data_IF_474148229699
#
_entry.id   IF_474148229699
#
_cell.length_a   1.000
_cell.length_b   1.000
_cell.length_c   1.000
_cell.angle_alpha   90.00
_cell.angle_beta   90.00
_cell.angle_gamma   90.00
#
_symmetry.space_group_name_H-M   'P 1'
#
loop_
_entity.id
_entity.type
_entity.pdbx_description
1 polymer ?
2 non-polymer ?
3 non-polymer ?
4 non-polymer ?
5 water ?
#
# COMPACT_ATOMS: atom_id res chain seq x y z
N UNK A 39 6.34 -23.97 -4.98
CA UNK A 39 7.09 -24.17 -3.67
C UNK A 39 6.61 -23.08 -2.69
N UNK A 40 7.50 -22.37 -1.99
CA UNK A 40 7.15 -21.28 -1.02
C UNK A 40 6.99 -19.90 -1.71
N UNK A 41 5.84 -19.25 -1.56
CA UNK A 41 5.55 -17.95 -2.23
C UNK A 41 6.30 -16.82 -1.52
N UNK A 42 7.06 -16.04 -2.30
CA UNK A 42 7.69 -14.77 -1.86
C UNK A 42 6.63 -13.68 -1.83
N UNK A 43 6.58 -12.93 -0.74
CA UNK A 43 5.60 -11.83 -0.54
C UNK A 43 6.37 -10.51 -0.53
N UNK A 44 6.09 -9.66 -1.52
CA UNK A 44 6.74 -8.35 -1.71
C UNK A 44 5.66 -7.28 -1.67
N UNK A 45 5.81 -6.29 -0.81
CA UNK A 45 4.90 -5.12 -0.78
C UNK A 45 5.49 -4.03 -1.66
N UNK A 46 4.68 -3.46 -2.56
CA UNK A 46 4.95 -2.18 -3.27
C UNK A 46 4.35 -1.03 -2.43
N UNK A 47 5.21 -0.13 -1.97
CA UNK A 47 4.84 1.02 -1.10
C UNK A 47 5.13 2.31 -1.84
N UNK A 48 4.32 3.32 -1.58
CA UNK A 48 4.51 4.63 -2.19
C UNK A 48 3.35 5.55 -1.92
N UNK A 49 3.63 6.84 -2.05
CA UNK A 49 2.66 7.93 -1.85
C UNK A 49 1.53 7.78 -2.88
N UNK A 50 0.43 8.49 -2.64
CA UNK A 50 -0.70 8.60 -3.59
C UNK A 50 -0.16 8.98 -4.99
N UNK A 51 -0.56 8.24 -6.01
CA UNK A 51 -0.25 8.47 -7.44
C UNK A 51 1.25 8.41 -7.74
N UNK A 52 2.09 7.83 -6.87
CA UNK A 52 3.50 7.50 -7.18
C UNK A 52 3.61 6.64 -8.47
N UNK A 53 2.65 5.75 -8.77
CA UNK A 53 2.72 4.80 -9.91
C UNK A 53 2.67 3.32 -9.49
N UNK A 54 2.11 2.99 -8.32
CA UNK A 54 2.09 1.60 -7.77
C UNK A 54 1.24 0.69 -8.64
N UNK A 55 0.01 1.13 -8.95
CA UNK A 55 -0.98 0.38 -9.76
C UNK A 55 -0.41 0.15 -11.18
N UNK A 56 0.16 1.18 -11.80
CA UNK A 56 0.86 1.06 -13.11
C UNK A 56 2.00 0.03 -12.99
N UNK A 57 2.81 0.12 -11.95
CA UNK A 57 4.04 -0.71 -11.85
C UNK A 57 3.63 -2.18 -11.69
N UNK A 58 2.69 -2.43 -10.79
CA UNK A 58 2.16 -3.78 -10.46
C UNK A 58 1.51 -4.41 -11.71
N UNK A 59 0.76 -3.66 -12.50
CA UNK A 59 0.17 -4.15 -13.76
C UNK A 59 1.23 -4.34 -14.86
N UNK A 60 2.38 -3.64 -14.82
CA UNK A 60 3.54 -4.02 -15.68
C UNK A 60 4.06 -5.39 -15.24
N UNK A 61 4.35 -5.55 -13.94
CA UNK A 61 5.03 -6.75 -13.40
C UNK A 61 4.18 -8.00 -13.65
N UNK A 62 2.87 -7.89 -13.44
CA UNK A 62 2.03 -9.11 -13.43
C UNK A 62 2.22 -9.80 -14.79
N UNK A 63 2.41 -9.06 -15.86
CA UNK A 63 2.46 -9.61 -17.24
C UNK A 63 3.82 -10.22 -17.61
N UNK A 64 4.87 -10.06 -16.80
CA UNK A 64 6.25 -10.39 -17.25
C UNK A 64 6.59 -11.83 -16.89
N UNK A 65 5.79 -12.51 -16.08
CA UNK A 65 6.10 -13.90 -15.65
C UNK A 65 4.82 -14.58 -15.16
N UNK A 66 4.70 -15.87 -15.48
CA UNK A 66 3.60 -16.74 -15.01
C UNK A 66 3.84 -17.03 -13.53
N UNK A 67 5.05 -16.83 -13.04
CA UNK A 67 5.38 -17.06 -11.60
C UNK A 67 5.06 -15.82 -10.74
N UNK A 68 4.55 -14.76 -11.36
CA UNK A 68 4.38 -13.42 -10.72
C UNK A 68 2.89 -13.11 -10.67
N UNK A 69 2.35 -12.96 -9.47
CA UNK A 69 0.94 -12.53 -9.26
C UNK A 69 0.92 -11.23 -8.43
N UNK A 70 -0.22 -10.57 -8.46
CA UNK A 70 -0.46 -9.20 -7.89
C UNK A 70 -1.75 -9.21 -7.06
N UNK A 71 -1.78 -8.50 -5.93
CA UNK A 71 -2.98 -8.24 -5.09
C UNK A 71 -3.19 -6.73 -5.05
N UNK A 72 -4.10 -6.17 -5.89
CA UNK A 72 -4.41 -4.76 -5.83
C UNK A 72 -4.94 -4.37 -4.43
N UNK A 73 -4.76 -3.12 -4.09
CA UNK A 73 -5.27 -2.52 -2.84
C UNK A 73 -6.78 -2.40 -2.97
N UNK A 74 -7.56 -2.96 -2.01
CA UNK A 74 -9.01 -2.79 -2.01
C UNK A 74 -9.48 -1.32 -2.10
N UNK A 75 -8.91 -0.43 -1.31
CA UNK A 75 -9.32 1.00 -1.34
C UNK A 75 -9.23 1.48 -2.79
N UNK A 76 -8.11 1.25 -3.46
CA UNK A 76 -7.86 1.62 -4.89
C UNK A 76 -9.01 1.10 -5.75
N UNK A 77 -9.45 -0.16 -5.56
CA UNK A 77 -10.52 -0.79 -6.38
C UNK A 77 -11.88 -0.11 -6.10
N UNK A 78 -12.19 0.21 -4.83
CA UNK A 78 -13.43 0.95 -4.47
C UNK A 78 -13.43 2.32 -5.17
N UNK A 79 -12.25 2.95 -5.35
CA UNK A 79 -12.02 4.25 -6.05
C UNK A 79 -12.14 4.13 -7.59
N UNK A 80 -12.25 2.90 -8.13
CA UNK A 80 -12.29 2.56 -9.59
C UNK A 80 -12.44 3.84 -10.44
N UNK A 92 -18.74 -7.72 -4.89
CA UNK A 92 -19.45 -6.44 -5.10
C UNK A 92 -19.99 -5.92 -3.75
N UNK A 93 -20.40 -6.78 -2.80
CA UNK A 93 -20.91 -6.28 -1.49
C UNK A 93 -19.80 -5.44 -0.83
N UNK A 94 -18.55 -5.90 -0.90
CA UNK A 94 -17.40 -5.14 -0.39
C UNK A 94 -17.28 -3.83 -1.19
N UNK A 95 -17.47 -3.84 -2.52
CA UNK A 95 -17.31 -2.63 -3.35
C UNK A 95 -18.44 -1.65 -3.08
N UNK A 96 -19.65 -2.16 -2.78
CA UNK A 96 -20.81 -1.30 -2.44
C UNK A 96 -20.57 -0.65 -1.07
N UNK A 97 -20.13 -1.42 -0.10
CA UNK A 97 -19.76 -0.89 1.23
C UNK A 97 -18.63 0.15 1.06
N UNK A 98 -17.62 -0.19 0.27
CA UNK A 98 -16.41 0.64 0.13
C UNK A 98 -16.71 1.96 -0.54
N UNK A 99 -17.48 1.93 -1.63
CA UNK A 99 -17.98 3.15 -2.30
C UNK A 99 -18.74 4.06 -1.34
N UNK A 100 -19.70 3.53 -0.57
CA UNK A 100 -20.41 4.36 0.45
C UNK A 100 -19.43 4.93 1.48
N UNK A 101 -18.49 4.13 1.99
CA UNK A 101 -17.55 4.62 3.04
C UNK A 101 -16.68 5.76 2.47
N UNK A 102 -16.16 5.63 1.26
CA UNK A 102 -15.34 6.69 0.60
C UNK A 102 -16.18 7.97 0.50
N UNK A 103 -17.42 7.87 0.09
CA UNK A 103 -18.28 9.07 -0.13
C UNK A 103 -18.56 9.72 1.21
N UNK A 104 -18.83 8.91 2.24
CA UNK A 104 -19.12 9.40 3.62
C UNK A 104 -17.85 10.09 4.14
N UNK A 105 -16.67 9.51 3.85
CA UNK A 105 -15.35 10.08 4.28
C UNK A 105 -15.14 11.48 3.70
N UNK A 106 -15.52 11.73 2.43
CA UNK A 106 -15.23 13.04 1.76
C UNK A 106 -15.90 14.13 2.59
N UNK A 107 -17.16 13.92 2.98
CA UNK A 107 -18.00 14.86 3.79
C UNK A 107 -17.47 15.00 5.23
N UNK A 108 -17.16 13.89 5.91
CA UNK A 108 -16.92 13.92 7.38
C UNK A 108 -15.87 12.87 7.78
N UNK A 109 -14.57 13.13 7.49
CA UNK A 109 -13.52 12.19 7.83
C UNK A 109 -13.45 11.85 9.33
N UNK A 110 -13.78 12.80 10.22
CA UNK A 110 -13.68 12.64 11.70
C UNK A 110 -14.82 11.70 12.20
N UNK A 111 -15.85 11.47 11.38
CA UNK A 111 -16.95 10.52 11.71
C UNK A 111 -16.61 9.10 11.24
N UNK A 112 -15.97 8.95 10.08
CA UNK A 112 -15.88 7.67 9.33
C UNK A 112 -14.46 7.08 9.29
N UNK A 113 -13.43 7.77 9.76
CA UNK A 113 -12.02 7.32 9.62
C UNK A 113 -11.84 5.95 10.28
N UNK A 114 -12.32 5.74 11.50
CA UNK A 114 -12.17 4.43 12.22
C UNK A 114 -12.84 3.33 11.39
N UNK A 115 -14.09 3.52 10.96
CA UNK A 115 -14.88 2.51 10.22
C UNK A 115 -14.13 2.20 8.92
N UNK A 116 -13.73 3.26 8.22
CA UNK A 116 -13.01 3.16 6.91
C UNK A 116 -11.73 2.34 7.06
N UNK A 117 -10.87 2.71 8.01
CA UNK A 117 -9.54 2.05 8.17
C UNK A 117 -9.71 0.59 8.57
N UNK A 118 -10.69 0.26 9.41
CA UNK A 118 -10.88 -1.13 9.87
C UNK A 118 -11.31 -1.94 8.65
N UNK A 119 -12.23 -1.42 7.84
CA UNK A 119 -12.76 -2.17 6.68
C UNK A 119 -11.70 -2.26 5.57
N UNK A 120 -10.91 -1.21 5.35
CA UNK A 120 -9.81 -1.23 4.35
C UNK A 120 -8.81 -2.33 4.70
N UNK A 121 -8.46 -2.46 5.96
CA UNK A 121 -7.40 -3.40 6.38
C UNK A 121 -7.95 -4.84 6.40
N UNK A 122 -9.19 -5.05 6.87
CA UNK A 122 -9.84 -6.37 6.77
C UNK A 122 -9.91 -6.81 5.31
N UNK A 123 -10.35 -5.90 4.40
CA UNK A 123 -10.52 -6.19 2.97
C UNK A 123 -9.15 -6.57 2.40
N UNK A 124 -8.08 -5.91 2.85
CA UNK A 124 -6.72 -6.19 2.32
C UNK A 124 -6.31 -7.58 2.80
N UNK A 125 -6.46 -7.88 4.10
CA UNK A 125 -6.03 -9.18 4.71
C UNK A 125 -6.74 -10.30 3.93
N UNK A 126 -8.04 -10.20 3.72
CA UNK A 126 -8.75 -11.33 3.13
C UNK A 126 -8.29 -11.45 1.68
N UNK A 127 -8.06 -10.33 0.95
CA UNK A 127 -7.64 -10.36 -0.47
C UNK A 127 -6.22 -10.94 -0.56
N UNK A 128 -5.31 -10.58 0.37
CA UNK A 128 -3.92 -11.13 0.40
C UNK A 128 -3.96 -12.65 0.71
N UNK A 129 -4.77 -13.08 1.69
CA UNK A 129 -4.90 -14.51 2.05
C UNK A 129 -5.47 -15.31 0.88
N UNK A 130 -6.49 -14.80 0.16
CA UNK A 130 -7.12 -15.52 -0.96
C UNK A 130 -6.03 -15.82 -2.01
N UNK A 131 -5.20 -14.84 -2.34
CA UNK A 131 -4.17 -14.98 -3.41
C UNK A 131 -3.11 -15.98 -2.97
N UNK A 132 -2.78 -15.97 -1.70
CA UNK A 132 -1.75 -16.84 -1.09
C UNK A 132 -2.20 -18.29 -1.13
N UNK A 133 -3.49 -18.53 -0.95
CA UNK A 133 -4.10 -19.89 -0.81
C UNK A 133 -4.69 -20.35 -2.14
N UNK A 134 -4.71 -19.49 -3.16
CA UNK A 134 -5.46 -19.73 -4.39
C UNK A 134 -4.55 -19.91 -5.60
N UNK A 135 -3.44 -19.17 -5.65
CA UNK A 135 -2.67 -18.92 -6.90
C UNK A 135 -1.24 -19.48 -6.78
N UNK A 136 -0.51 -19.49 -7.90
CA UNK A 136 0.96 -19.80 -8.00
C UNK A 136 1.30 -21.17 -7.42
N UNK A 137 0.38 -22.13 -7.45
CA UNK A 137 0.62 -23.44 -6.78
C UNK A 137 1.46 -24.35 -7.70
N UNK A 138 1.53 -24.10 -9.00
CA UNK A 138 2.37 -24.91 -9.93
C UNK A 138 3.64 -24.14 -10.32
N UNK A 139 3.88 -22.96 -9.74
CA UNK A 139 5.01 -22.05 -10.12
C UNK A 139 6.34 -22.54 -9.53
N UNK A 140 7.46 -22.40 -10.27
CA UNK A 140 8.81 -22.78 -9.79
C UNK A 140 9.28 -21.74 -8.77
N UNK A 141 9.26 -20.45 -9.11
CA UNK A 141 9.74 -19.31 -8.26
C UNK A 141 8.61 -18.31 -8.06
N UNK A 142 7.50 -18.71 -7.37
CA UNK A 142 6.34 -17.85 -7.21
C UNK A 142 6.62 -16.56 -6.41
N UNK A 143 6.18 -15.44 -6.96
CA UNK A 143 6.25 -14.11 -6.26
C UNK A 143 4.85 -13.51 -6.30
N UNK A 144 4.38 -13.05 -5.15
CA UNK A 144 3.13 -12.30 -4.97
C UNK A 144 3.50 -10.86 -4.59
N UNK A 145 3.15 -9.91 -5.45
CA UNK A 145 3.32 -8.44 -5.27
C UNK A 145 2.01 -7.86 -4.73
N UNK A 146 2.09 -7.32 -3.53
CA UNK A 146 0.99 -6.63 -2.81
C UNK A 146 1.04 -5.13 -3.14
N UNK A 147 -0.05 -4.55 -3.63
CA UNK A 147 -0.20 -3.07 -3.65
C UNK A 147 -0.45 -2.61 -2.19
N UNK A 148 0.60 -2.17 -1.52
CA UNK A 148 0.63 -1.70 -0.11
C UNK A 148 0.43 -2.90 0.80
N UNK A 149 0.53 -2.68 2.11
CA UNK A 149 0.53 -3.75 3.13
C UNK A 149 -0.41 -3.35 4.28
N UNK A 150 -0.61 -4.26 5.23
CA UNK A 150 -1.29 -3.98 6.53
C UNK A 150 -0.45 -2.96 7.30
N UNK A 151 0.86 -2.85 7.06
CA UNK A 151 1.76 -1.88 7.76
C UNK A 151 1.53 -0.46 7.24
N UNK A 152 1.38 -0.25 5.94
CA UNK A 152 1.04 1.09 5.42
C UNK A 152 -0.33 1.50 5.95
N UNK A 153 -1.28 0.57 5.99
CA UNK A 153 -2.65 0.87 6.48
C UNK A 153 -2.56 1.60 7.86
N UNK A 154 -1.72 1.09 8.76
CA UNK A 154 -1.67 1.49 10.17
C UNK A 154 -0.68 2.65 10.33
N UNK A 155 0.56 2.48 9.86
CA UNK A 155 1.69 3.39 10.17
C UNK A 155 1.75 4.54 9.20
N UNK A 156 1.04 4.48 8.07
CA UNK A 156 0.93 5.66 7.15
C UNK A 156 -0.47 6.27 7.30
N UNK A 157 -1.52 5.54 6.93
CA UNK A 157 -2.85 6.16 6.74
C UNK A 157 -3.59 6.36 8.07
N UNK A 158 -3.76 5.30 8.85
CA UNK A 158 -4.57 5.37 10.08
C UNK A 158 -3.86 6.36 11.02
N UNK A 159 -2.53 6.24 11.13
CA UNK A 159 -1.63 7.15 11.87
C UNK A 159 -1.87 8.59 11.43
N UNK A 160 -1.87 8.85 10.12
CA UNK A 160 -2.02 10.21 9.54
C UNK A 160 -3.41 10.74 9.93
N UNK A 161 -4.44 9.88 9.93
CA UNK A 161 -5.82 10.32 10.26
C UNK A 161 -5.89 10.65 11.76
N UNK A 162 -5.27 9.84 12.63
CA UNK A 162 -5.17 10.15 14.08
C UNK A 162 -4.49 11.53 14.26
N UNK A 163 -3.43 11.79 13.50
CA UNK A 163 -2.63 13.02 13.62
C UNK A 163 -3.39 14.24 13.09
N UNK A 164 -4.40 14.06 12.24
CA UNK A 164 -5.25 15.15 11.71
C UNK A 164 -6.54 15.26 12.55
N UNK A 165 -6.58 14.59 13.72
CA UNK A 165 -7.74 14.51 14.63
C UNK A 165 -8.99 13.97 13.91
N UNK A 166 -8.82 13.06 12.96
CA UNK A 166 -9.95 12.37 12.28
C UNK A 166 -10.35 11.11 13.08
N UNK A 167 -9.47 10.65 13.95
CA UNK A 167 -9.81 9.63 14.98
C UNK A 167 -9.44 10.22 16.33
N UNK A 168 -10.21 9.94 17.37
CA UNK A 168 -9.87 10.39 18.75
C UNK A 168 -8.94 9.32 19.31
N UNK A 169 -8.39 9.50 20.50
CA UNK A 169 -7.43 8.55 21.10
C UNK A 169 -8.06 7.16 21.25
N UNK A 170 -9.33 7.07 21.68
CA UNK A 170 -10.01 5.77 21.92
C UNK A 170 -10.09 5.04 20.59
N UNK A 171 -10.50 5.73 19.52
CA UNK A 171 -10.64 5.10 18.17
C UNK A 171 -9.28 4.56 17.74
N UNK A 172 -8.23 5.35 17.92
CA UNK A 172 -6.81 5.03 17.54
C UNK A 172 -6.28 3.87 18.39
N UNK A 173 -6.47 3.87 19.71
CA UNK A 173 -6.05 2.74 20.57
C UNK A 173 -6.86 1.47 20.24
N UNK A 174 -8.17 1.59 20.01
CA UNK A 174 -8.98 0.42 19.59
C UNK A 174 -8.44 -0.10 18.24
N UNK A 175 -8.20 0.79 17.29
CA UNK A 175 -7.69 0.37 15.96
C UNK A 175 -6.36 -0.36 16.12
N UNK A 176 -5.42 0.20 16.87
CA UNK A 176 -4.08 -0.43 17.04
C UNK A 176 -4.19 -1.80 17.72
N UNK A 177 -5.05 -1.92 18.73
CA UNK A 177 -5.31 -3.19 19.47
C UNK A 177 -5.84 -4.26 18.49
N UNK A 178 -6.87 -3.89 17.73
CA UNK A 178 -7.49 -4.72 16.66
C UNK A 178 -6.42 -5.14 15.65
N UNK A 179 -5.65 -4.17 15.15
CA UNK A 179 -4.57 -4.41 14.14
C UNK A 179 -3.57 -5.41 14.70
N UNK A 180 -3.13 -5.23 15.96
CA UNK A 180 -2.10 -6.09 16.62
C UNK A 180 -2.62 -7.52 16.67
N UNK A 181 -3.92 -7.68 16.88
CA UNK A 181 -4.58 -8.98 17.07
C UNK A 181 -4.97 -9.60 15.72
N UNK A 182 -5.63 -8.84 14.85
CA UNK A 182 -6.11 -9.30 13.53
C UNK A 182 -4.93 -9.90 12.78
N UNK A 183 -3.72 -9.35 12.98
CA UNK A 183 -2.46 -9.80 12.33
C UNK A 183 -1.73 -10.81 13.23
N UNK A 184 -2.44 -11.63 14.00
CA UNK A 184 -1.85 -12.82 14.71
C UNK A 184 -2.71 -14.06 14.49
N UNK A 185 -4.02 -13.92 14.62
CA UNK A 185 -5.08 -14.90 14.21
C UNK A 185 -5.04 -15.11 12.69
N UNK A 188 -0.12 -13.85 9.93
CA UNK A 188 1.07 -14.73 10.19
C UNK A 188 1.75 -15.13 8.87
N UNK A 189 0.97 -15.78 8.00
CA UNK A 189 1.38 -16.23 6.63
C UNK A 189 1.51 -15.01 5.69
N UNK A 190 1.28 -13.78 6.18
CA UNK A 190 1.30 -12.55 5.35
C UNK A 190 2.61 -11.78 5.53
N UNK A 191 3.49 -12.20 6.46
CA UNK A 191 4.78 -11.50 6.72
C UNK A 191 5.56 -11.35 5.42
N UNK A 192 6.27 -10.22 5.24
CA UNK A 192 6.86 -9.82 3.93
C UNK A 192 8.28 -10.36 3.82
N UNK A 193 8.67 -10.77 2.62
CA UNK A 193 10.09 -11.11 2.28
C UNK A 193 10.87 -9.83 1.89
N UNK A 194 10.17 -8.81 1.42
CA UNK A 194 10.83 -7.58 0.98
C UNK A 194 9.81 -6.53 0.63
N UNK A 195 10.28 -5.30 0.51
CA UNK A 195 9.44 -4.11 0.25
C UNK A 195 10.13 -3.41 -0.91
N UNK A 196 9.34 -3.02 -1.89
CA UNK A 196 9.81 -2.13 -2.98
C UNK A 196 9.15 -0.78 -2.75
N UNK A 197 9.98 0.23 -2.48
CA UNK A 197 9.53 1.63 -2.23
C UNK A 197 9.59 2.40 -3.55
N UNK A 198 8.45 2.73 -4.16
CA UNK A 198 8.39 3.67 -5.31
C UNK A 198 8.41 5.10 -4.76
N UNK A 199 9.57 5.74 -4.90
CA UNK A 199 9.87 7.07 -4.32
C UNK A 199 9.62 8.12 -5.40
N UNK A 200 8.69 9.03 -5.11
CA UNK A 200 8.35 10.18 -5.97
C UNK A 200 8.24 11.41 -5.08
N UNK A 201 8.53 12.60 -5.64
CA UNK A 201 8.35 13.89 -4.91
C UNK A 201 6.85 14.11 -4.72
N UNK A 202 6.43 14.83 -3.66
CA UNK A 202 5.06 15.36 -3.57
C UNK A 202 4.57 15.99 -4.87
N UNK A 203 5.44 16.77 -5.53
CA UNK A 203 5.10 17.48 -6.80
C UNK A 203 4.76 16.46 -7.89
N UNK A 204 5.58 15.42 -8.08
CA UNK A 204 5.33 14.34 -9.07
C UNK A 204 3.94 13.77 -8.78
N UNK A 205 3.69 13.40 -7.53
CA UNK A 205 2.45 12.70 -7.09
C UNK A 205 1.26 13.63 -7.34
N UNK A 206 1.45 14.91 -7.02
CA UNK A 206 0.42 15.96 -7.30
C UNK A 206 0.16 16.01 -8.80
N UNK A 207 1.22 16.01 -9.63
CA UNK A 207 1.05 16.00 -11.12
C UNK A 207 0.30 14.74 -11.56
N UNK A 208 0.65 13.59 -10.98
CA UNK A 208 0.07 12.28 -11.40
C UNK A 208 -1.39 12.19 -10.94
N UNK A 209 -1.74 12.77 -9.79
CA UNK A 209 -3.19 12.87 -9.40
C UNK A 209 -3.92 13.59 -10.53
N UNK A 210 -3.35 14.70 -11.01
CA UNK A 210 -3.95 15.48 -12.12
C UNK A 210 -4.08 14.58 -13.36
N UNK A 211 -2.99 13.87 -13.73
CA UNK A 211 -3.03 12.95 -14.90
C UNK A 211 -4.16 11.95 -14.71
N UNK A 212 -4.30 11.31 -13.54
CA UNK A 212 -5.29 10.18 -13.38
C UNK A 212 -6.73 10.73 -13.45
N UNK A 213 -6.97 11.95 -12.94
CA UNK A 213 -8.19 12.73 -13.24
C UNK A 213 -9.44 12.26 -12.49
N UNK A 214 -9.30 11.66 -11.29
CA UNK A 214 -10.44 11.35 -10.40
C UNK A 214 -10.94 12.67 -9.80
N UNK A 215 -12.22 12.97 -9.96
CA UNK A 215 -12.80 14.29 -9.53
C UNK A 215 -12.44 14.55 -8.07
N UNK A 216 -12.72 13.58 -7.19
CA UNK A 216 -12.70 13.77 -5.72
C UNK A 216 -11.26 14.03 -5.26
N UNK A 217 -10.27 13.55 -6.03
CA UNK A 217 -8.83 13.67 -5.68
C UNK A 217 -8.27 15.03 -6.11
N UNK A 218 -8.89 15.74 -7.05
CA UNK A 218 -8.31 17.01 -7.56
C UNK A 218 -8.15 18.01 -6.40
N UNK A 219 -8.86 17.82 -5.29
CA UNK A 219 -8.82 18.73 -4.13
C UNK A 219 -7.63 18.49 -3.23
N UNK A 220 -6.95 17.35 -3.41
CA UNK A 220 -5.86 16.98 -2.46
C UNK A 220 -4.76 18.02 -2.57
N UNK A 221 -4.34 18.64 -1.46
CA UNK A 221 -3.28 19.65 -1.48
C UNK A 221 -1.87 19.10 -1.27
N UNK A 222 -0.87 19.80 -1.80
CA UNK A 222 0.56 19.40 -1.74
C UNK A 222 0.96 19.11 -0.28
N UNK A 223 0.47 19.92 0.68
CA UNK A 223 0.87 19.82 2.10
C UNK A 223 0.51 18.42 2.62
N UNK A 224 -0.65 17.90 2.23
CA UNK A 224 -1.14 16.54 2.61
C UNK A 224 -0.16 15.49 2.08
N UNK A 225 0.15 15.60 0.78
CA UNK A 225 1.10 14.70 0.08
C UNK A 225 2.46 14.78 0.75
N UNK A 226 2.91 15.96 1.14
CA UNK A 226 4.25 16.15 1.78
C UNK A 226 4.26 15.44 3.13
N UNK A 227 3.14 15.41 3.88
CA UNK A 227 3.08 14.68 5.19
C UNK A 227 3.23 13.18 4.95
N UNK A 228 2.40 12.62 4.06
CA UNK A 228 2.47 11.19 3.63
C UNK A 228 3.87 10.89 3.13
N UNK A 229 4.45 11.79 2.34
CA UNK A 229 5.83 11.61 1.81
C UNK A 229 6.81 11.45 2.99
N UNK A 230 6.75 12.38 3.95
CA UNK A 230 7.61 12.37 5.16
C UNK A 230 7.51 11.02 5.89
N UNK A 231 6.29 10.53 6.07
CA UNK A 231 6.03 9.23 6.76
C UNK A 231 6.69 8.05 6.01
N UNK A 232 6.59 8.00 4.68
CA UNK A 232 7.23 6.96 3.85
C UNK A 232 8.76 7.04 4.00
N UNK A 233 9.32 8.25 3.96
CA UNK A 233 10.79 8.46 4.08
C UNK A 233 11.22 7.95 5.46
N UNK A 234 10.53 8.34 6.56
CA UNK A 234 10.87 7.89 7.94
C UNK A 234 10.88 6.37 7.97
N UNK A 235 9.88 5.75 7.34
CA UNK A 235 9.62 4.30 7.51
C UNK A 235 10.62 3.52 6.67
N UNK A 236 10.76 3.87 5.39
CA UNK A 236 11.40 2.95 4.39
C UNK A 236 12.82 3.38 4.01
N UNK A 237 13.18 4.68 4.08
CA UNK A 237 14.55 5.19 3.75
C UNK A 237 15.40 5.29 5.02
N UNK A 238 15.05 6.17 5.96
CA UNK A 238 15.79 6.44 7.24
C UNK A 238 15.59 5.29 8.23
N UNK A 239 14.48 4.56 8.13
CA UNK A 239 14.10 3.42 9.03
C UNK A 239 14.02 3.90 10.49
N UNK A 240 13.58 5.15 10.69
CA UNK A 240 13.46 5.81 12.00
C UNK A 240 12.12 5.45 12.65
N UNK A 241 11.15 4.94 11.89
CA UNK A 241 9.78 4.61 12.37
C UNK A 241 9.79 3.28 13.14
N UNK A 242 9.37 3.32 14.41
CA UNK A 242 9.20 2.11 15.26
C UNK A 242 7.81 1.50 15.03
N UNK A 243 7.71 0.17 15.00
CA UNK A 243 6.44 -0.58 14.82
C UNK A 243 6.40 -1.69 15.84
N UNK A 244 5.30 -2.41 15.89
CA UNK A 244 5.08 -3.54 16.83
C UNK A 244 5.42 -4.85 16.12
N UNK A 245 6.12 -4.79 14.98
CA UNK A 245 6.45 -5.99 14.17
C UNK A 245 7.97 -6.03 14.02
N UNK A 246 8.65 -6.74 14.93
CA UNK A 246 10.14 -6.77 15.06
C UNK A 246 10.80 -6.99 13.70
N UNK A 247 10.38 -8.07 13.00
CA UNK A 247 10.96 -8.57 11.72
C UNK A 247 11.07 -7.43 10.67
N UNK A 248 10.10 -6.50 10.61
CA UNK A 248 10.12 -5.33 9.67
C UNK A 248 11.44 -4.55 9.77
N UNK A 249 12.03 -4.43 10.96
CA UNK A 249 13.26 -3.62 11.17
C UNK A 249 14.36 -4.11 10.21
N UNK A 250 14.34 -5.39 9.84
CA UNK A 250 15.43 -6.11 9.11
C UNK A 250 14.93 -6.59 7.74
N UNK A 251 13.72 -6.24 7.33
CA UNK A 251 13.18 -6.67 6.00
C UNK A 251 13.92 -5.89 4.91
N UNK A 252 14.34 -6.58 3.84
CA UNK A 252 15.04 -5.93 2.75
C UNK A 252 14.10 -4.98 2.00
N UNK A 253 14.60 -3.80 1.68
CA UNK A 253 13.84 -2.72 0.98
C UNK A 253 14.62 -2.38 -0.28
N UNK A 254 13.98 -2.41 -1.44
CA UNK A 254 14.49 -1.80 -2.68
C UNK A 254 13.80 -0.44 -2.88
N UNK A 255 14.57 0.65 -2.92
CA UNK A 255 14.04 1.99 -3.23
C UNK A 255 14.24 2.27 -4.71
N UNK A 256 13.17 2.59 -5.44
CA UNK A 256 13.18 2.94 -6.89
C UNK A 256 12.69 4.39 -7.04
N UNK A 257 13.47 5.23 -7.71
CA UNK A 257 13.07 6.61 -8.05
C UNK A 257 12.17 6.50 -9.28
N UNK A 258 10.92 6.94 -9.15
CA UNK A 258 9.93 6.88 -10.26
C UNK A 258 9.48 8.29 -10.63
N UNK A 259 10.30 9.32 -10.38
CA UNK A 259 9.95 10.70 -10.81
C UNK A 259 9.90 10.74 -12.32
N UNK A 260 10.81 10.06 -13.00
CA UNK A 260 10.75 9.99 -14.49
C UNK A 260 9.63 9.01 -14.86
N UNK A 261 8.82 9.37 -15.87
CA UNK A 261 7.81 8.49 -16.50
C UNK A 261 8.47 7.15 -16.87
N UNK A 262 7.83 6.03 -16.53
CA UNK A 262 8.35 4.67 -16.78
C UNK A 262 7.35 3.84 -17.61
N UNK A 263 6.19 4.39 -17.95
CA UNK A 263 5.10 3.58 -18.56
C UNK A 263 5.62 2.80 -19.78
N UNK A 264 6.45 3.43 -20.60
CA UNK A 264 6.96 2.86 -21.88
C UNK A 264 8.45 2.59 -21.78
N UNK A 265 9.02 2.65 -20.58
CA UNK A 265 10.48 2.59 -20.40
C UNK A 265 10.75 2.13 -18.98
N UNK A 266 10.47 0.86 -18.70
CA UNK A 266 10.52 0.32 -17.32
C UNK A 266 11.58 -0.75 -17.17
N UNK A 267 12.33 -1.05 -18.24
CA UNK A 267 13.23 -2.22 -18.23
C UNK A 267 14.26 -2.07 -17.11
N UNK A 268 14.83 -0.87 -16.89
CA UNK A 268 15.84 -0.63 -15.84
C UNK A 268 15.25 -0.93 -14.44
N UNK A 269 14.00 -0.52 -14.20
CA UNK A 269 13.29 -0.80 -12.92
C UNK A 269 13.11 -2.32 -12.75
N UNK A 270 12.66 -3.00 -13.78
CA UNK A 270 12.39 -4.46 -13.67
C UNK A 270 13.72 -5.17 -13.44
N UNK A 271 14.79 -4.74 -14.09
CA UNK A 271 16.13 -5.34 -13.84
C UNK A 271 16.48 -5.22 -12.35
N UNK A 272 16.24 -4.06 -11.75
CA UNK A 272 16.48 -3.87 -10.30
C UNK A 272 15.57 -4.79 -9.47
N UNK A 273 14.31 -4.96 -9.86
CA UNK A 273 13.37 -5.89 -9.16
C UNK A 273 13.91 -7.33 -9.25
N UNK A 274 14.29 -7.80 -10.45
CA UNK A 274 14.85 -9.16 -10.63
C UNK A 274 16.13 -9.38 -9.81
N UNK A 275 17.05 -8.41 -9.81
CA UNK A 275 18.27 -8.49 -8.97
C UNK A 275 17.86 -8.60 -7.49
N UNK A 276 16.91 -7.78 -7.04
CA UNK A 276 16.48 -7.70 -5.61
C UNK A 276 15.93 -9.08 -5.22
N UNK A 277 15.05 -9.61 -6.05
CA UNK A 277 14.37 -10.91 -5.80
C UNK A 277 15.40 -12.04 -5.67
N UNK A 278 16.50 -12.01 -6.43
CA UNK A 278 17.51 -13.10 -6.41
C UNK A 278 18.25 -13.08 -5.06
N UNK A 279 18.28 -11.96 -4.34
CA UNK A 279 18.92 -11.86 -3.01
C UNK A 279 18.02 -12.43 -1.92
N UNK A 280 16.70 -12.52 -2.14
CA UNK A 280 15.71 -12.91 -1.09
C UNK A 280 15.67 -14.43 -0.98
#
# INVERSE_FOLDING_TARGET
MGSSHHHHHHSSGLVPRGSHMATPPKRSSPSFSASSEGTRIKKISIEGNIAAGKSTFVNILKQLSEDWEVVPEPVARWSNVQSTQDEFEELTMEQKNGGNVLQMMYEKPERWSFTFQTYACLSRIRAQLASLNGKLKDAEKPVLFFERSVYSDRYIFASNLYESESMNETEWTIYQDWHDWMNNQFGQSLELDGIIYLQATPETCLHRIYLRGRNEEQGIPLEYLEKLHYKHESWLLHRTLKTNFDYLQEVPILTLDVNEDFKDKYESLVEKVKEFLSTL
#
